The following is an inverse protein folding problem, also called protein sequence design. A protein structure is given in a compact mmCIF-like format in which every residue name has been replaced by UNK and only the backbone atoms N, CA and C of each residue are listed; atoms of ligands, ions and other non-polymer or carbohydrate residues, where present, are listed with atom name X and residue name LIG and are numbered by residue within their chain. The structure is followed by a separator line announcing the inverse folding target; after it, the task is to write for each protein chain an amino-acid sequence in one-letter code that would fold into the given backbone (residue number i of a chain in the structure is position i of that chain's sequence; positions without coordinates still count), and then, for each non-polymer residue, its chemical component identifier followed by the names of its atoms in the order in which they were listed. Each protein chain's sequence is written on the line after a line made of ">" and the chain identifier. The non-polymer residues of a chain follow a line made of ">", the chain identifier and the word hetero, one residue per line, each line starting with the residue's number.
data_IF_494197249168
#
_entry.id   IF_494197249168
#
_cell.length_a   1.000
_cell.length_b   1.000
_cell.length_c   1.000
_cell.angle_alpha   90.00
_cell.angle_beta   90.00
_cell.angle_gamma   90.00
#
_symmetry.space_group_name_H-M   'P 1'
#
loop_
_entity.id
_entity.type
_entity.pdbx_description
1 polymer ?
#
# COMPACT_ATOMS: atom_id res chain seq x y z
N UNK A 1 3.85 -7.21 -6.05
CA UNK A 1 2.54 -6.81 -6.99
C UNK A 1 2.24 -5.67 -6.04
N UNK A 2 1.47 -4.52 -6.54
CA UNK A 2 0.70 -3.50 -5.98
C UNK A 2 0.80 -2.44 -7.03
N UNK A 3 0.97 -1.26 -6.02
CA UNK A 3 0.75 -0.02 -6.51
C UNK A 3 1.24 0.26 -7.62
N UNK A 4 2.28 -0.82 -8.37
CA UNK A 4 2.63 -0.29 -9.70
C UNK A 4 1.53 -0.87 -10.81
N UNK A 5 1.30 -2.02 -10.52
CA UNK A 5 0.12 -2.39 -11.07
C UNK A 5 -1.35 -1.46 -11.53
N UNK A 6 -1.42 -0.75 -10.56
CA UNK A 6 -2.55 0.18 -11.15
C UNK A 6 -1.60 1.56 -11.34
N UNK A 7 -1.23 2.27 -10.55
CA UNK A 7 -0.57 3.44 -10.59
C UNK A 7 -0.08 3.68 -12.74
N UNK A 8 1.19 2.47 -12.61
CA UNK A 8 2.19 2.80 -13.99
C UNK A 8 1.10 1.60 -14.65
N UNK A 9 0.50 0.66 -14.30
CA UNK A 9 -0.11 -0.04 -15.54
C UNK A 9 -1.71 0.28 -15.85
N UNK A 10 -2.44 -0.35 -15.20
CA UNK A 10 -4.21 -0.39 -14.93
C UNK A 10 -4.41 1.05 -15.86
N UNK A 11 -4.09 2.15 -15.29
CA UNK A 11 -4.60 3.39 -15.11
C UNK A 11 -3.74 4.29 -16.07
N UNK A 12 -2.42 3.83 -16.93
CA UNK A 12 -1.90 4.07 -18.17
C UNK A 12 -2.30 3.69 -19.47
N UNK A 13 -4.03 3.90 -19.85
CA UNK A 13 -4.26 3.65 -20.59
C UNK A 13 -3.74 4.00 -22.81
N UNK A 14 -2.74 4.93 -21.95
CA UNK A 14 -1.56 4.95 -23.35
C UNK A 14 -0.92 4.39 -23.61
N UNK A 15 0.06 3.22 -22.60
CA UNK A 15 0.89 2.62 -22.71
C UNK A 15 0.72 0.91 -22.51
N UNK A 16 -0.55 0.10 -21.92
CA UNK A 16 -1.49 -0.71 -21.62
C UNK A 16 -2.26 -0.84 -22.06
N UNK A 17 -2.81 -2.03 -22.02
CA UNK A 17 -4.67 -2.54 -22.83
C UNK A 17 -5.34 -2.98 -21.79
N UNK A 18 -4.52 -2.82 -20.37
CA UNK A 18 -4.69 -3.81 -19.19
C UNK A 18 -6.74 -3.05 -18.84
N UNK A 19 -6.67 -1.96 -18.37
CA UNK A 19 -7.92 -1.13 -18.20
C UNK A 19 -9.08 -1.25 -19.52
N UNK A 20 -8.45 -1.60 -20.64
CA UNK A 20 -9.44 -2.42 -21.61
C UNK A 20 -10.09 -3.58 -21.74
N UNK A 21 -9.41 -4.39 -20.90
CA UNK A 21 -9.07 -6.17 -21.12
C UNK A 21 -10.18 -6.10 -19.75
N UNK A 22 -10.40 -5.40 -18.62
CA UNK A 22 -10.13 -5.92 -17.09
C UNK A 22 -10.70 -4.56 -16.66
N UNK A 23 -12.22 -5.16 -15.91
CA UNK A 23 -12.41 -4.10 -15.09
C UNK A 23 -11.86 -4.45 -13.59
N UNK A 24 -11.99 -2.88 -13.18
CA UNK A 24 -11.41 -3.36 -11.55
C UNK A 24 -11.07 -4.72 -10.94
N UNK A 25 -12.15 -4.88 -10.41
CA UNK A 25 -12.95 -6.07 -10.08
C UNK A 25 -12.05 -7.67 -10.72
N UNK A 26 -12.05 -7.56 -11.66
CA UNK A 26 -11.15 -8.80 -12.95
C UNK A 26 -9.72 -8.51 -12.43
N UNK A 27 -9.32 -6.98 -12.36
CA UNK A 27 -7.68 -7.37 -12.47
C UNK A 27 -7.62 -7.55 -10.97
N UNK A 28 -8.48 -7.25 -10.25
CA UNK A 28 -7.82 -7.43 -8.78
C UNK A 28 -8.04 -9.01 -8.70
N UNK A 29 -9.18 -9.90 -8.99
CA UNK A 29 -9.17 -10.90 -8.71
C UNK A 29 -7.68 -11.53 -9.70
N UNK A 30 -7.25 -11.23 -11.02
CA UNK A 30 -6.23 -11.84 -11.56
C UNK A 30 -4.86 -11.87 -10.66
N UNK A 31 -4.66 -10.25 -10.39
CA UNK A 31 -3.40 -9.90 -9.10
C UNK A 31 -3.47 -10.97 -8.23
N UNK A 32 -4.38 -11.15 -6.98
CA UNK A 32 -4.08 -12.04 -5.97
C UNK A 32 -4.35 -13.23 -6.35
N UNK A 33 -4.86 -13.89 -7.44
CA UNK A 33 -4.75 -15.11 -8.20
C UNK A 33 -3.02 -15.27 -8.23
N UNK A 34 -2.48 -14.31 -9.09
CA UNK A 34 -1.19 -14.36 -8.98
C UNK A 34 -0.33 -14.10 -7.93
N UNK A 35 -0.66 -13.85 -7.16
CA UNK A 35 -0.06 -13.35 -5.78
C UNK A 35 -0.08 -14.74 -4.54
N UNK A 36 -1.19 -15.18 -4.66
CA UNK A 36 -1.56 -16.78 -4.10
C UNK A 36 -0.70 -17.29 -4.54
N UNK A 37 -0.36 -17.36 -6.13
CA UNK A 37 0.86 -18.56 -6.11
C UNK A 37 1.92 -18.67 -5.79
N UNK A 38 2.17 -17.04 -5.91
CA UNK A 38 3.91 -16.75 -5.34
C UNK A 38 4.11 -17.07 -3.76
N UNK A 39 3.02 -16.57 -3.01
CA UNK A 39 3.02 -17.02 -1.53
C UNK A 39 3.05 -18.47 -1.33
N UNK A 40 2.51 -19.29 -2.22
CA UNK A 40 2.23 -21.01 -1.91
C UNK A 40 3.42 -21.36 -2.07
N UNK A 41 4.23 -21.03 -3.16
CA UNK A 41 5.73 -21.14 -3.62
C UNK A 41 6.54 -20.84 -2.28
N UNK A 42 6.93 -19.99 -1.84
CA UNK A 42 7.51 -18.96 -0.86
C UNK A 42 7.21 -20.20 0.24
N UNK A 43 6.02 -20.52 0.52
CA UNK A 43 5.62 -21.75 2.11
C UNK A 43 6.10 -22.83 1.48
N UNK A 44 6.34 -23.47 0.01
CA UNK A 44 6.90 -24.84 -0.56
C UNK A 44 8.77 -25.16 0.16
N UNK A 45 8.76 -23.21 -0.21
CA UNK A 45 10.43 -23.17 0.01
C UNK A 45 10.59 -22.86 1.38
N UNK A 46 9.68 -23.44 2.48
CA UNK A 46 9.80 -23.16 4.09
C UNK A 46 9.48 -21.98 4.69
N UNK A 47 8.84 -21.13 4.37
CA UNK A 47 8.47 -19.63 4.38
C UNK A 47 7.03 -20.21 5.74
N UNK A 48 7.11 -19.96 6.72
CA UNK A 48 6.01 -19.94 8.18
C UNK A 48 5.07 -19.03 8.62
N UNK A 49 6.03 -18.06 8.64
CA UNK A 49 5.56 -16.23 9.22
C UNK A 49 5.62 -15.11 8.09
N UNK A 50 4.39 -14.62 7.30
CA UNK A 50 4.48 -14.12 6.12
C UNK A 50 3.42 -13.27 6.58
N UNK A 51 3.96 -11.73 6.17
CA UNK A 51 3.33 -10.90 6.56
C UNK A 51 2.84 -10.27 4.86
N UNK A 52 1.45 -10.27 4.51
CA UNK A 52 1.31 -9.76 3.41
C UNK A 52 0.86 -8.64 3.23
N UNK A 53 1.38 -7.19 3.08
CA UNK A 53 1.20 -5.93 2.78
C UNK A 53 0.41 -5.82 2.12
N UNK A 54 -0.71 -4.85 2.32
CA UNK A 54 -1.98 -4.16 0.96
C UNK A 54 -1.53 -2.87 0.51
N UNK A 55 -2.08 -2.18 -0.22
CA UNK A 55 -1.96 -1.23 -1.29
C UNK A 55 -2.34 0.02 -0.12
N UNK A 56 -1.61 1.05 -0.14
CA UNK A 56 -1.92 2.39 0.33
C UNK A 56 -2.75 2.78 -0.33
N UNK A 57 -3.07 4.06 0.17
CA UNK A 57 -3.97 5.72 -1.03
C UNK A 57 -3.34 6.04 -1.87
N UNK A 58 -3.49 5.04 -3.26
CA UNK A 58 -2.44 5.57 -4.04
C UNK A 58 -3.12 6.58 -5.17
N UNK A 59 -4.12 6.50 -5.10
CA UNK A 59 -5.09 8.10 -5.82
C UNK A 59 -4.83 9.77 -4.57
N UNK A 60 -3.93 9.01 -3.46
CA UNK A 60 -3.19 10.19 -2.87
C UNK A 60 -2.20 10.94 -3.11
N UNK A 61 -1.21 9.72 -3.95
CA UNK A 61 0.33 10.47 -4.28
C UNK A 61 0.40 11.61 -4.90
N UNK A 62 1.16 12.57 -4.86
CA UNK A 62 1.30 13.52 -5.71
C UNK A 62 0.95 13.51 -7.16
N UNK A 63 1.85 12.39 -7.59
CA UNK A 63 1.31 12.00 -8.92
C UNK A 63 0.45 11.52 -9.56
N UNK A 64 -0.34 10.94 -8.76
CA UNK A 64 -2.20 10.52 -9.27
C UNK A 64 -2.51 11.68 -8.94
N UNK A 65 -2.84 12.80 -7.94
CA UNK A 65 -3.31 14.24 -7.77
C UNK A 65 -3.06 15.08 -8.91
N UNK A 66 -2.36 14.81 -9.62
CA UNK A 66 -1.26 15.82 -10.93
C UNK A 66 -2.20 15.05 -12.20
N UNK A 67 -2.78 14.15 -11.96
CA UNK A 67 -3.64 13.85 -13.07
C UNK A 67 -4.95 14.20 -13.14
N UNK A 68 -5.67 14.51 -12.22
CA UNK A 68 -7.10 15.17 -11.62
C UNK A 68 -7.66 14.47 -10.85
N UNK A 69 -7.91 15.13 -9.81
CA UNK A 69 -8.94 14.30 -9.33
C UNK A 69 -10.60 14.87 -9.20
N UNK A 70 -11.02 15.76 -9.68
CA UNK A 70 -12.39 15.89 -10.26
C UNK A 70 -12.97 16.57 -9.00
N UNK A 71 -12.63 17.28 -7.91
CA UNK A 71 -13.11 17.83 -6.91
C UNK A 71 -12.51 17.36 -5.43
N UNK A 72 -12.21 16.11 -5.57
CA UNK A 72 -11.86 15.47 -4.50
C UNK A 72 -10.37 15.86 -4.07
N UNK A 73 -10.11 15.23 -2.66
CA UNK A 73 -9.09 15.36 -2.32
C UNK A 73 -7.77 14.32 -3.07
N UNK A 74 -8.29 13.41 -3.32
CA UNK A 74 -7.64 12.10 -4.22
C UNK A 74 -8.25 11.78 -5.41
N UNK A 75 -7.65 11.05 -6.21
CA UNK A 75 -8.29 9.95 -7.05
C UNK A 75 -9.07 9.28 -6.89
N UNK A 76 -10.16 9.11 -6.75
CA UNK A 76 -11.36 8.37 -5.99
C UNK A 76 -10.74 6.81 -6.93
N UNK A 77 -11.75 7.02 -7.99
CA UNK A 77 -11.30 5.66 -8.80
C UNK A 77 -9.98 4.77 -8.84
N UNK A 78 -8.75 5.77 -8.10
CA UNK A 78 -7.33 4.48 -8.14
C UNK A 78 -7.56 4.14 -6.68
N UNK A 79 -8.35 4.36 -5.68
CA UNK A 79 -8.54 4.09 -4.12
C UNK A 79 -9.34 3.26 -4.27
N UNK A 80 -10.77 3.34 -4.75
CA UNK A 80 -11.76 2.30 -5.02
C UNK A 80 -11.14 1.14 -5.50
N UNK A 81 -10.49 1.00 -6.88
CA UNK A 81 -9.73 -0.05 -7.34
C UNK A 81 -8.85 -1.12 -6.80
N UNK A 82 -7.94 -0.46 -5.79
CA UNK A 82 -7.05 -1.02 -4.65
C UNK A 82 -7.52 -1.39 -3.64
N UNK A 83 -8.92 -1.00 -3.04
CA UNK A 83 -9.91 -1.29 -2.45
C UNK A 83 -10.25 -2.59 -2.63
N UNK A 84 -10.61 -2.99 -3.95
CA UNK A 84 -11.05 -4.18 -4.40
C UNK A 84 -9.42 -5.32 -3.90
N UNK A 85 -8.72 -5.03 -4.20
CA UNK A 85 -7.12 -5.87 -3.85
C UNK A 85 -7.20 -6.22 -2.71
N UNK A 86 -7.38 -4.87 -1.87
CA UNK A 86 -7.15 -5.20 -0.56
C UNK A 86 -7.59 -6.02 0.29
N UNK A 87 -9.20 -6.07 -0.10
CA UNK A 87 -10.69 -6.43 0.25
C UNK A 87 -9.93 -8.44 0.08
N UNK A 88 -9.83 -8.58 -1.58
CA UNK A 88 -9.29 -10.11 -1.39
C UNK A 88 -8.19 -10.30 -1.13
N UNK A 89 -6.92 -9.87 -0.81
CA UNK A 89 -5.62 -9.84 -0.31
C UNK A 89 -5.70 -10.51 1.81
N UNK A 90 -6.98 -9.92 2.32
CA UNK A 90 -7.32 -10.46 3.08
C UNK A 90 -8.50 -11.32 3.53
N UNK A 91 -9.11 -11.82 2.51
CA UNK A 91 -9.37 -13.10 2.12
C UNK A 91 -8.74 -14.19 1.61
N UNK A 92 -7.70 -14.25 1.09
CA UNK A 92 -6.68 -15.04 0.86
C UNK A 92 -5.77 -15.33 2.29
N UNK A 93 -5.41 -14.01 3.00
CA UNK A 93 -5.03 -14.54 4.11
C UNK A 93 -5.72 -15.76 4.96
N UNK A 94 -7.12 -15.44 5.35
CA UNK A 94 -8.23 -16.29 5.79
C UNK A 94 -7.89 -17.71 5.04
N UNK A 95 -7.81 -17.89 3.95
CA UNK A 95 -7.68 -19.02 3.07
C UNK A 95 -6.17 -20.19 3.07
N UNK A 96 -5.49 -19.46 3.34
CA UNK A 96 -4.33 -19.80 3.56
C UNK A 96 -3.92 -20.59 5.01
N UNK A 97 -4.25 -19.49 5.71
CA UNK A 97 -4.34 -20.19 7.37
C UNK A 97 -5.00 -21.52 7.46
N UNK A 98 -6.33 -21.65 6.68
CA UNK A 98 -7.14 -22.44 6.77
C UNK A 98 -6.44 -23.86 6.19
N UNK A 99 -5.90 -23.08 4.90
CA UNK A 99 -5.11 -24.70 4.26
C UNK A 99 -4.09 -24.97 4.08
N UNK A 100 -2.97 -24.17 5.56
CA UNK A 100 -1.54 -24.29 5.62
C UNK A 100 -1.82 -24.34 7.36
N UNK A 101 -2.31 -24.86 7.49
CA UNK A 101 -2.14 -25.20 9.22
C UNK A 101 -1.01 -25.27 10.17
N UNK A 102 0.24 -25.52 9.59
CA UNK A 102 1.52 -25.11 10.19
C UNK A 102 2.06 -24.18 9.96
N UNK A 103 1.39 -22.98 8.85
CA UNK A 103 1.92 -21.45 8.71
C UNK A 103 0.73 -20.90 9.21
N UNK A 104 1.56 -19.07 9.15
CA UNK A 104 0.48 -18.24 10.02
C UNK A 104 1.08 -17.20 8.70
N UNK A 105 -0.29 -16.70 8.03
CA UNK A 105 0.10 -15.51 7.31
C UNK A 105 -1.40 -14.56 8.20
N UNK A 106 -0.74 -13.10 7.59
CA UNK A 106 -1.38 -11.89 8.07
C UNK A 106 -1.10 -10.62 7.26
N UNK A 107 -2.25 -9.87 7.18
CA UNK A 107 -2.51 -8.54 6.59
C UNK A 107 -1.79 -7.41 7.02
N UNK A 108 -1.63 -6.96 6.34
CA UNK A 108 -0.92 -5.37 6.66
C UNK A 108 -2.04 -3.95 5.95
N UNK A 109 -2.76 -3.20 6.60
CA UNK A 109 -3.78 -2.11 6.18
C UNK A 109 -2.66 -1.10 6.28
N UNK A 110 -2.38 -0.83 5.16
CA UNK A 110 -1.38 0.32 5.10
C UNK A 110 -2.26 1.06 4.40
N UNK A 111 -3.47 0.88 3.58
CA UNK A 111 -4.50 1.85 3.08
C UNK A 111 -4.82 2.82 4.26
N UNK A 112 -5.42 1.88 5.64
CA UNK A 112 -6.20 2.21 6.72
C UNK A 112 -4.87 3.32 7.35
N UNK A 113 -3.52 2.84 7.24
CA UNK A 113 -2.32 3.22 8.11
C UNK A 113 -2.17 4.97 7.71
N UNK A 114 -2.85 4.85 6.05
CA UNK A 114 -2.16 6.01 5.62
C UNK A 114 -3.28 7.26 6.21
N UNK A 115 -4.09 6.94 7.06
CA UNK A 115 -4.65 7.47 7.92
C UNK A 115 -5.89 8.71 7.19
N UNK A 116 -7.14 8.54 8.14
CA UNK A 116 -7.71 10.04 7.58
C UNK A 116 -7.23 11.25 7.72
N UNK A 117 -8.14 12.75 7.52
CA UNK A 117 -7.32 14.02 7.59
C UNK A 117 -7.14 14.12 8.89
N UNK A 118 -8.04 13.31 9.85
CA UNK A 118 -7.55 13.84 11.23
C UNK A 118 -6.56 12.67 12.09
N UNK A 119 -6.52 11.49 11.32
CA UNK A 119 -4.99 10.83 11.64
C UNK A 119 -3.97 11.27 11.66
N UNK A 120 -3.76 11.64 10.09
CA UNK A 120 -2.49 12.84 9.57
C UNK A 120 -2.14 13.82 10.76
N UNK A 121 -3.28 14.90 10.85
CA UNK A 121 -3.00 15.55 12.04
C UNK A 121 -2.56 15.34 13.04
N UNK A 122 -2.74 13.69 14.19
CA UNK A 122 -2.52 13.09 15.33
C UNK A 122 -1.22 12.62 15.25
N UNK A 123 -0.70 12.34 13.93
CA UNK A 123 0.42 11.99 13.36
C UNK A 123 1.92 12.86 12.93
N UNK A 124 1.44 14.33 13.08
CA UNK A 124 2.38 15.65 12.99
C UNK A 124 2.42 15.64 11.61
N UNK A 125 1.82 15.01 10.35
CA UNK A 125 1.66 15.59 9.16
C UNK A 125 0.61 16.71 9.05
N UNK A 126 1.32 17.59 8.16
CA UNK A 126 0.99 18.75 7.50
C UNK A 126 0.59 18.86 6.45
N UNK A 127 1.42 18.27 5.96
CA UNK A 127 1.36 18.27 3.73
C UNK A 127 1.33 16.66 3.71
N UNK A 128 0.06 16.33 2.88
CA UNK A 128 -0.62 15.32 2.64
C UNK A 128 -0.45 14.84 0.97
N UNK A 129 -0.18 16.27 0.40
CA UNK A 129 -0.44 15.86 -1.32
C UNK A 129 0.67 16.80 -1.94
N UNK A 130 1.51 17.50 -1.31
CA UNK A 130 3.07 17.63 -2.02
C UNK A 130 3.75 17.16 -1.33
N UNK A 131 4.78 16.82 -2.46
CA UNK A 131 6.38 16.01 -2.11
C UNK A 131 7.54 16.78 -1.65
N UNK A 132 8.19 15.94 -0.67
CA UNK A 132 9.38 16.98 -0.16
C UNK A 132 10.49 17.41 -1.04
N UNK A 133 10.91 16.72 -2.07
CA UNK A 133 12.23 16.93 -3.37
C UNK A 133 11.92 17.42 -4.05
N UNK A 134 12.44 18.62 -4.73
CA UNK A 134 12.40 18.71 -6.64
C UNK A 134 12.53 17.49 -6.96
N UNK A 135 11.63 17.23 -7.86
CA UNK A 135 11.44 16.13 -9.10
C UNK A 135 11.62 16.57 -10.02
N UNK A 136 12.62 15.38 -11.07
CA UNK A 136 12.58 14.97 -12.18
C UNK A 136 11.42 14.70 -13.21
N UNK A 137 11.43 15.06 -14.20
CA UNK A 137 10.09 15.01 -15.39
C UNK A 137 9.98 13.64 -15.03
N UNK A 138 10.71 12.54 -14.78
CA UNK A 138 9.62 11.11 -14.58
C UNK A 138 9.22 11.18 -13.02
N UNK A 139 9.28 12.28 -12.17
CA UNK A 139 8.65 12.26 -10.64
C UNK A 139 9.58 11.84 -9.54
N UNK A 140 10.77 11.68 -9.50
CA UNK A 140 11.45 11.04 -8.64
C UNK A 140 12.38 12.04 -8.10
N UNK A 141 13.02 12.16 -7.24
CA UNK A 141 14.03 13.25 -6.37
C UNK A 141 15.21 13.63 -7.63
N UNK A 142 15.46 14.77 -7.57
CA UNK A 142 16.64 15.22 -8.62
C UNK A 142 18.00 15.24 -7.35
N UNK A 143 19.06 14.01 -8.13
CA UNK A 143 19.94 14.40 -7.40
C UNK A 143 20.94 15.55 -7.13
N UNK A 144 21.15 15.16 -5.03
CA UNK A 144 22.19 16.28 -4.80
C UNK A 144 21.14 17.63 -4.60
N UNK A 145 19.77 17.67 -4.68
CA UNK A 145 18.58 19.01 -5.06
C UNK A 145 18.77 19.06 -3.46
N UNK A 146 18.49 20.06 -2.92
CA UNK A 146 17.90 20.24 -1.37
C UNK A 146 16.62 20.05 -1.43
N UNK A 147 16.25 19.13 -0.19
CA UNK A 147 14.78 18.80 -0.05
C UNK A 147 14.20 19.84 0.76
N UNK A 148 12.97 19.92 1.08
CA UNK A 148 11.70 20.73 2.24
C UNK A 148 12.48 20.40 3.94
N UNK A 149 12.74 21.08 4.61
CA UNK A 149 12.76 21.33 5.54
C UNK A 149 12.62 20.51 6.51
N UNK A 150 10.94 20.91 6.58
CA UNK A 150 10.55 20.14 7.32
C UNK A 150 9.88 18.91 6.97
N UNK A 151 10.64 17.75 6.32
CA UNK A 151 10.53 16.74 6.17
C UNK A 151 9.74 15.41 7.62
N UNK A 152 9.95 15.85 8.92
CA UNK A 152 8.64 15.26 9.16
C UNK A 152 7.42 15.23 9.20
N UNK A 153 7.17 16.78 8.77
CA UNK A 153 5.93 16.83 8.43
C UNK A 153 4.90 16.42 7.29
N UNK A 154 5.82 15.84 6.48
CA UNK A 154 5.46 15.74 4.97
C UNK A 154 5.07 14.34 4.77
N UNK A 155 4.20 13.97 4.36
CA UNK A 155 4.15 12.54 3.98
C UNK A 155 4.58 11.64 2.93
N UNK A 156 4.99 12.70 1.85
CA UNK A 156 5.45 12.12 0.95
C UNK A 156 6.65 12.80 -0.02
N UNK A 157 7.48 11.84 0.20
CA UNK A 157 9.40 12.48 -0.37
C UNK A 157 9.40 12.92 -1.95
N UNK A 158 8.69 12.01 -2.78
CA UNK A 158 8.59 12.45 -4.71
C UNK A 158 7.53 11.99 -4.39
N UNK A 159 6.80 12.21 -6.00
CA UNK A 159 5.47 11.90 -6.64
C UNK A 159 5.32 10.69 -6.02
N UNK A 160 5.75 9.91 -5.52
CA UNK A 160 4.93 8.33 -5.43
C UNK A 160 4.90 7.62 -3.89
N UNK A 161 6.58 8.04 -2.93
CA UNK A 161 6.75 7.05 -2.33
C UNK A 161 6.72 8.44 -0.86
N UNK A 162 6.42 7.83 0.34
CA UNK A 162 6.04 8.57 1.57
C UNK A 162 7.68 8.56 1.84
N UNK A 163 7.85 9.90 2.95
CA UNK A 163 9.20 10.03 3.94
C UNK A 163 8.99 8.94 4.59
N UNK A 164 10.70 9.10 5.38
CA UNK A 164 10.83 8.07 6.38
C UNK A 164 10.27 8.44 7.91
N UNK A 165 9.51 9.66 8.15
CA UNK A 165 8.48 9.61 9.14
C UNK A 165 7.24 8.97 8.56
N UNK A 166 6.41 9.05 7.78
CA UNK A 166 5.76 8.02 7.07
C UNK A 166 5.65 6.83 6.93
N UNK A 167 6.58 6.61 6.18
CA UNK A 167 7.13 4.73 7.08
C UNK A 167 7.45 4.61 8.16
N UNK A 168 7.94 5.41 9.39
CA UNK A 168 8.09 4.87 10.78
C UNK A 168 7.00 4.82 10.87
N UNK A 169 6.03 5.84 11.27
CA UNK A 169 4.38 5.51 11.86
C UNK A 169 3.70 3.98 11.30
N UNK A 170 4.06 3.82 9.77
CA UNK A 170 3.41 2.55 9.36
C UNK A 170 4.11 1.36 9.77
N UNK A 171 4.92 1.30 9.96
CA UNK A 171 5.83 0.44 10.68
C UNK A 171 5.66 0.55 11.95
N UNK A 172 5.75 1.17 12.85
CA UNK A 172 5.36 1.05 14.46
C UNK A 172 4.05 0.57 14.65
N UNK A 173 3.18 0.95 13.76
CA UNK A 173 1.53 0.65 13.64
C UNK A 173 1.57 -0.71 13.62
N UNK A 174 2.08 -1.44 12.48
CA UNK A 174 2.12 -2.81 11.50
C UNK A 174 2.83 -3.35 12.48
N UNK A 175 3.79 -3.10 13.68
CA UNK A 175 4.65 -4.10 14.67
C UNK A 175 4.04 -4.11 15.44
N UNK A 176 3.40 -3.37 15.82
CA UNK A 176 2.94 -3.21 17.87
C UNK A 176 1.27 -2.71 18.10
N UNK A 177 0.78 -2.37 16.70
CA UNK A 177 -0.89 -2.03 17.18
C UNK A 177 -1.55 -3.01 17.36
N UNK A 178 -2.29 -2.96 18.32
CA UNK A 178 -3.26 -3.66 18.76
C UNK A 178 -4.36 -3.58 17.83
N UNK A 179 -5.07 -2.49 17.17
CA UNK A 179 -6.09 -2.08 16.45
C UNK A 179 -6.28 -2.65 15.19
N UNK A 180 -7.35 -3.36 15.35
CA UNK A 180 -7.63 -4.40 14.40
C UNK A 180 -8.05 -3.98 12.46
N UNK A 181 -7.44 -2.68 12.41
CA UNK A 181 -7.62 -1.99 11.25
C UNK A 181 -6.72 -1.78 10.54
N UNK A 182 -5.65 -1.58 11.62
CA UNK A 182 -4.26 -1.41 11.11
C UNK A 182 -3.85 -3.38 10.96
N UNK A 183 -3.56 -4.53 11.71
CA UNK A 183 -3.24 -5.81 11.17
C UNK A 183 -4.59 -6.63 11.27
N UNK A 184 -4.17 -8.03 10.75
CA UNK A 184 -5.44 -8.81 10.98
C UNK A 184 -4.46 -10.31 10.06
N UNK A 185 -4.98 -11.25 11.32
CA UNK A 185 -5.54 -11.22 12.34
C UNK A 185 -4.84 -10.74 13.76
N UNK A 186 -3.23 -10.39 13.88
CA UNK A 186 -2.75 -10.55 14.70
C UNK A 186 -1.32 -9.20 13.97
N UNK A 187 -0.95 -8.60 14.91
CA UNK A 187 0.32 -7.47 14.29
C UNK A 187 1.51 -8.27 14.16
N UNK A 188 2.67 -7.86 13.51
CA UNK A 188 3.80 -8.52 13.32
C UNK A 188 4.69 -8.85 14.54
N UNK A 189 4.42 -8.19 15.42
CA UNK A 189 5.49 -8.48 16.86
C UNK A 189 4.56 -9.71 17.10
N UNK A 190 3.52 -10.14 17.27
CA UNK A 190 2.82 -11.36 17.49
C UNK A 190 3.17 -12.11 16.77
N UNK A 191 2.97 -12.22 15.41
CA UNK A 191 3.42 -13.35 14.46
C UNK A 191 4.89 -13.67 14.70
N UNK A 192 5.72 -13.06 15.16
CA UNK A 192 7.19 -13.49 15.15
C UNK A 192 7.72 -13.79 16.18
N UNK A 193 7.06 -13.87 17.39
CA UNK A 193 6.39 -14.60 18.70
C UNK A 193 6.17 -16.05 18.54
N UNK A 194 5.03 -16.29 17.51
CA UNK A 194 4.23 -18.08 17.54
C UNK A 194 5.61 -18.35 17.25
N UNK A 195 5.36 -20.00 18.27
CA UNK A 195 6.08 -21.36 17.83
C UNK A 195 5.08 -21.71 17.04
N UNK A 196 5.47 -22.22 15.78
CA UNK A 196 5.16 -23.26 14.67
C UNK A 196 5.74 -24.18 14.22
#
# INVERSE_FOLDING_TARGET
>A
MGSNDYMNNYFQPKFYPTSTKYTPEQYATLLIKQYSRQIKTLYMYGARKVALVGLGQVGCAPYSISTGTNGSACVDKMNDAVQLFNEKLKSLVDQLNTNLTDAKFIYVNTYGMSGSSADRTTTGFKVSDVNCCPVNEIGQCVPSAAPCKNRSEHMFWDLFHPTEMANLVTARRAYNSSNPSDTYPMNIGHLAQLRL
#
